data_IF_872686456441
#
_entry.id   IF_872686456441
#
_cell.length_a   1.000
_cell.length_b   1.000
_cell.length_c   1.000
_cell.angle_alpha   90.00
_cell.angle_beta   90.00
_cell.angle_gamma   90.00
#
_symmetry.space_group_name_H-M   'P 1'
#
loop_
_entity.id
_entity.type
_entity.pdbx_description
1 polymer ?
#
# COMPACT_ATOMS: atom_id res chain seq x y z
N UNK A 1 -4.87 -13.09 -21.97
CA UNK A 1 -4.38 -13.94 -20.50
C UNK A 1 -5.16 -12.73 -19.43
N UNK A 2 -5.57 -13.06 -18.45
CA UNK A 2 -6.11 -12.03 -17.24
C UNK A 2 -4.25 -11.51 -16.55
N UNK A 3 -4.01 -10.57 -16.75
CA UNK A 3 -2.99 -10.09 -15.69
C UNK A 3 -3.35 -10.47 -14.24
N UNK A 4 -2.48 -10.79 -13.42
CA UNK A 4 -2.50 -10.95 -11.80
C UNK A 4 -2.20 -9.72 -11.29
N UNK A 5 -3.26 -8.63 -11.17
CA UNK A 5 -2.62 -7.14 -10.89
C UNK A 5 -3.05 -6.84 -9.07
N UNK A 6 -2.04 -6.66 -8.59
CA UNK A 6 -2.54 -6.59 -7.06
C UNK A 6 -2.19 -4.57 -6.68
N UNK A 7 -3.51 -3.95 -5.98
CA UNK A 7 -3.73 -2.98 -5.79
C UNK A 7 -3.27 -2.74 -4.27
N UNK A 8 -2.64 -1.45 -3.58
CA UNK A 8 -2.39 -1.82 -2.48
C UNK A 8 -2.44 0.05 -2.16
N UNK A 9 -3.72 -0.01 -1.05
CA UNK A 9 -4.28 1.38 -1.11
C UNK A 9 -4.43 1.47 0.81
N UNK A 10 -4.21 2.91 0.96
CA UNK A 10 -5.01 3.32 2.44
C UNK A 10 -6.35 3.46 2.75
N UNK A 11 -6.76 3.91 1.16
CA UNK A 11 -8.41 4.30 1.69
C UNK A 11 -8.74 3.68 0.07
N UNK A 12 -9.47 2.56 -0.22
CA UNK A 12 -10.18 2.04 -0.72
C UNK A 12 -10.53 3.18 -2.28
N UNK A 13 -11.38 3.89 -1.82
CA UNK A 13 -12.09 4.67 -2.78
C UNK A 13 -11.19 5.53 -3.41
N UNK A 14 -9.96 5.56 -3.35
CA UNK A 14 -8.29 6.15 -3.88
C UNK A 14 -8.08 5.47 -5.04
N UNK A 15 -7.91 4.26 -5.07
CA UNK A 15 -7.81 3.23 -6.01
C UNK A 15 -8.53 3.47 -7.57
N UNK A 16 -7.88 4.04 -8.74
CA UNK A 16 -8.90 4.43 -10.15
C UNK A 16 -8.82 2.88 -10.56
N UNK A 17 -10.21 2.31 -10.60
CA UNK A 17 -10.72 1.16 -10.87
C UNK A 17 -10.27 -0.59 -11.31
N UNK A 18 -10.93 -1.03 -10.36
CA UNK A 18 -10.42 -1.96 -10.03
C UNK A 18 -10.89 -3.18 -11.25
N UNK A 19 -10.51 -4.10 -12.01
CA UNK A 19 -10.85 -5.21 -12.35
C UNK A 19 -11.26 -6.58 -11.44
N UNK A 20 -12.50 -7.56 -12.18
CA UNK A 20 -12.50 -8.84 -11.63
C UNK A 20 -10.99 -9.59 -11.75
N UNK A 21 -9.98 -9.74 -11.74
CA UNK A 21 -9.09 -10.07 -11.83
C UNK A 21 -8.02 -9.57 -10.62
N UNK A 22 -8.59 -8.67 -9.43
CA UNK A 22 -7.36 -7.88 -8.58
C UNK A 22 -7.71 -8.45 -7.45
N UNK A 23 -6.56 -8.92 -6.64
CA UNK A 23 -6.26 -8.37 -4.86
C UNK A 23 -6.05 -7.19 -4.51
N UNK A 24 -6.64 -6.61 -3.82
CA UNK A 24 -6.67 -5.14 -3.20
C UNK A 24 -6.28 -5.64 -1.48
N UNK A 25 -4.46 -4.92 -1.12
CA UNK A 25 -4.30 -4.72 -0.20
C UNK A 25 -4.74 -3.89 0.90
N UNK A 26 -5.48 -4.04 1.79
CA UNK A 26 -5.46 -2.53 2.63
C UNK A 26 -5.41 -2.73 4.10
N UNK A 27 -4.83 -1.65 4.92
CA UNK A 27 -4.91 -1.52 6.18
C UNK A 27 -6.19 -1.44 7.08
N UNK A 28 -6.55 -3.26 7.35
CA UNK A 28 -7.42 -3.67 8.48
C UNK A 28 -8.40 -3.42 7.64
N UNK A 29 -9.85 -4.29 7.69
CA UNK A 29 -11.12 -4.43 6.92
C UNK A 29 -12.11 -3.43 6.52
N UNK A 30 -12.12 -3.15 4.94
CA UNK A 30 -12.59 -2.34 4.66
C UNK A 30 -13.90 -2.97 3.31
N UNK A 31 -14.84 -2.55 3.30
CA UNK A 31 -15.79 -3.26 2.66
C UNK A 31 -15.60 -2.49 1.25
N UNK A 32 -15.76 -3.22 0.21
CA UNK A 32 -15.67 -3.06 -0.98
C UNK A 32 -16.77 -3.50 -1.82
N UNK A 33 -17.48 -2.67 -2.29
CA UNK A 33 -18.64 -3.30 -3.04
C UNK A 33 -18.42 -3.64 -4.27
N UNK A 34 -17.48 -3.28 -5.12
CA UNK A 34 -17.29 -3.92 -6.49
C UNK A 34 -16.03 -4.57 -6.72
N UNK A 35 -15.56 -5.06 -5.50
CA UNK A 35 -14.56 -6.19 -5.75
C UNK A 35 -14.93 -7.32 -5.05
N UNK A 36 -14.53 -8.88 -4.86
CA UNK A 36 -14.62 -9.84 -4.16
C UNK A 36 -13.02 -10.00 -2.89
N UNK A 37 -11.98 -9.72 -3.75
CA UNK A 37 -10.70 -9.88 -3.31
C UNK A 37 -9.72 -8.92 -3.08
N UNK A 38 -10.45 -8.43 -1.61
CA UNK A 38 -9.49 -7.48 -0.47
C UNK A 38 -9.30 -8.36 0.45
N UNK A 39 -7.88 -8.54 0.58
CA UNK A 39 -6.82 -9.12 1.91
C UNK A 39 -6.52 -7.77 2.88
N UNK A 40 -7.16 -7.98 3.94
CA UNK A 40 -7.26 -6.76 5.08
C UNK A 40 -5.82 -7.14 5.83
N UNK A 41 -4.85 -6.41 5.70
CA UNK A 41 -3.39 -6.32 6.64
C UNK A 41 -3.96 -5.91 7.98
N UNK A 42 -4.61 -7.29 9.04
CA UNK A 42 -4.74 -6.48 10.32
C UNK A 42 -3.31 -6.03 11.17
N UNK A 43 -3.86 -4.54 11.31
CA UNK A 43 -2.46 -3.89 12.23
C UNK A 43 -2.83 -4.04 13.87
N UNK A 44 -1.89 -4.87 14.04
CA UNK A 44 -1.81 -5.54 15.87
C UNK A 44 -2.01 -4.49 16.89
N UNK A 45 -3.02 -4.73 17.75
CA UNK A 45 -3.28 -3.56 18.85
C UNK A 45 -2.63 -2.82 19.65
N UNK A 46 -1.79 -3.33 20.07
CA UNK A 46 0.10 -3.07 20.07
C UNK A 46 0.34 -2.01 19.39
N UNK A 47 0.45 -1.66 18.49
CA UNK A 47 0.63 -0.98 17.11
C UNK A 47 0.02 0.02 17.07
N UNK A 48 -1.14 0.08 17.31
CA UNK A 48 -1.91 0.97 17.11
C UNK A 48 -2.23 1.72 18.68
N UNK A 49 -1.96 1.36 20.01
CA UNK A 49 -1.59 1.75 21.15
C UNK A 49 -0.45 3.03 21.05
N UNK A 50 1.14 2.35 20.23
CA UNK A 50 1.64 3.27 20.44
C UNK A 50 2.21 4.44 19.83
N UNK A 51 1.16 4.34 18.08
CA UNK A 51 0.72 5.03 17.39
C UNK A 51 0.42 6.22 17.93
N UNK A 52 -0.85 5.83 19.01
CA UNK A 52 -1.90 6.58 19.56
C UNK A 52 -0.86 7.78 20.99
N UNK A 53 0.23 6.82 21.35
CA UNK A 53 0.63 7.52 22.47
C UNK A 53 1.91 9.17 21.73
N UNK A 54 2.48 7.83 20.63
CA UNK A 54 3.31 9.47 20.16
C UNK A 54 2.67 10.24 18.93
N UNK A 55 1.82 9.87 18.08
CA UNK A 55 0.83 10.85 17.88
C UNK A 55 0.14 12.03 19.15
N UNK A 56 -0.15 11.60 20.19
CA UNK A 56 -0.22 12.40 21.78
C UNK A 56 0.70 12.97 21.97
N UNK A 57 1.93 12.88 22.10
CA UNK A 57 3.16 13.32 21.70
C UNK A 57 3.35 14.50 21.00
N UNK A 58 3.12 14.37 20.01
CA UNK A 58 3.57 15.02 18.58
C UNK A 58 2.39 15.91 18.61
N UNK A 59 1.52 16.02 18.84
CA UNK A 59 0.71 17.13 18.84
C UNK A 59 0.96 18.09 20.20
N UNK A 60 1.24 17.44 20.89
CA UNK A 60 1.69 18.50 22.03
C UNK A 60 3.19 19.14 21.76
N UNK A 61 3.80 18.30 20.79
CA UNK A 61 5.51 19.61 20.47
C UNK A 61 5.41 20.16 19.22
N UNK A 62 4.42 19.93 18.53
CA UNK A 62 4.57 19.87 17.14
C UNK A 62 3.12 20.49 16.12
N UNK A 63 3.13 22.10 15.95
CA UNK A 63 1.81 22.07 15.76
C UNK A 63 1.33 22.18 14.09
N UNK A 64 2.46 21.69 13.81
CA UNK A 64 2.44 20.75 12.04
C UNK A 64 1.72 19.14 11.98
N UNK A 65 0.43 19.04 11.79
CA UNK A 65 -0.07 17.60 11.82
C UNK A 65 0.01 16.74 10.95
N UNK A 66 1.34 17.13 9.57
CA UNK A 66 1.10 15.84 9.01
C UNK A 66 1.67 14.69 9.04
N UNK A 67 1.99 14.28 10.50
CA UNK A 67 3.34 12.87 11.25
C UNK A 67 2.45 12.06 11.64
N UNK A 68 0.50 12.13 11.43
CA UNK A 68 -0.09 11.42 11.99
C UNK A 68 0.41 9.65 11.47
N UNK A 69 0.08 8.60 12.17
CA UNK A 69 0.09 7.58 12.23
C UNK A 69 1.19 6.89 11.20
N UNK A 70 2.60 7.34 11.51
CA UNK A 70 3.48 6.76 11.13
C UNK A 70 3.98 5.21 11.28
N UNK A 71 3.20 5.24 12.36
CA UNK A 71 4.25 3.49 12.97
C UNK A 71 2.96 2.26 12.39
N UNK A 72 1.57 3.08 12.12
CA UNK A 72 0.58 2.00 11.21
C UNK A 72 1.17 2.01 9.91
N UNK A 73 1.72 3.29 9.14
CA UNK A 73 1.69 2.97 7.84
C UNK A 73 2.82 2.41 7.36
N UNK A 74 4.31 2.16 8.63
CA UNK A 74 5.21 1.70 7.86
C UNK A 74 4.96 0.38 8.23
N UNK A 75 4.15 -0.49 9.04
CA UNK A 75 3.77 -1.34 9.38
C UNK A 75 2.62 -2.52 8.23
N UNK A 76 2.38 -1.29 7.51
CA UNK A 76 1.68 -1.73 6.67
C UNK A 76 2.00 -1.94 5.45
N UNK A 77 3.32 -1.06 5.26
CA UNK A 77 4.10 -1.32 3.96
C UNK A 77 4.89 -2.70 4.42
N UNK A 78 5.69 -3.00 5.25
CA UNK A 78 6.43 -3.73 5.69
C UNK A 78 5.70 -5.20 5.50
N UNK A 79 3.99 -5.20 5.56
CA UNK A 79 3.56 -6.64 5.62
C UNK A 79 3.08 -6.65 3.92
N UNK A 80 2.31 -5.56 3.53
CA UNK A 80 2.57 -5.21 1.88
C UNK A 80 3.81 -5.91 0.63
N UNK A 81 5.01 -5.34 1.34
CA UNK A 81 6.01 -5.83 0.95
C UNK A 81 6.21 -7.11 1.21
N UNK A 82 6.28 -7.82 2.45
CA UNK A 82 6.39 -9.51 2.60
C UNK A 82 5.16 -10.60 2.00
N UNK A 83 4.42 -9.47 1.52
CA UNK A 83 2.87 -10.39 0.74
C UNK A 83 2.94 -10.59 -0.87
N UNK A 84 3.62 -9.59 -1.71
CA UNK A 84 4.52 -9.11 -2.65
C UNK A 84 5.50 -10.28 -3.11
N UNK A 85 6.79 -10.25 -2.08
CA UNK A 85 7.40 -10.78 -2.34
C UNK A 85 7.20 -12.61 -2.37
N UNK A 86 5.98 -12.80 -1.98
CA UNK A 86 5.17 -14.19 -1.86
C UNK A 86 4.48 -15.05 -2.92
N UNK A 87 3.61 -13.75 -3.28
CA UNK A 87 2.65 -14.12 -4.38
C UNK A 87 3.21 -13.54 -5.60
N UNK A 88 2.97 -14.75 -6.59
CA UNK A 88 3.37 -14.02 -8.06
C UNK A 88 2.11 -13.14 -8.53
N UNK A 89 2.65 -12.07 -9.13
CA UNK A 89 1.39 -10.60 -9.71
C UNK A 89 2.30 -10.58 -11.15
N UNK A 90 1.86 -9.80 -11.52
CA UNK A 90 2.47 -9.20 -13.25
C UNK A 90 2.83 -7.74 -13.25
N UNK A 91 1.78 -6.66 -12.12
CA UNK A 91 1.25 -5.73 -12.19
C UNK A 91 1.43 -5.58 -9.78
N UNK A 92 1.75 -4.33 -10.05
CA UNK A 92 1.21 -4.03 -8.78
C UNK A 92 1.21 -1.99 -8.98
N UNK A 93 -0.08 -1.62 -8.43
CA UNK A 93 -0.63 -0.28 -8.38
C UNK A 93 -0.97 -0.05 -6.90
N UNK A 94 -0.11 1.80 -6.97
CA UNK A 94 -0.46 1.99 -5.40
C UNK A 94 -1.13 2.80 -5.14
N UNK A 95 -2.18 3.44 -4.18
CA UNK A 95 -2.93 4.57 -4.30
C UNK A 95 -2.24 5.94 -4.57
N UNK A 96 -0.90 5.95 -3.91
CA UNK A 96 0.26 7.27 -4.51
C UNK A 96 1.15 7.01 -4.19
N UNK A 97 2.63 7.74 -4.54
CA UNK A 97 4.01 7.41 -4.79
C UNK A 97 4.45 7.71 -3.44
N UNK A 98 4.13 8.06 -2.24
CA UNK A 98 4.31 7.77 -1.02
C UNK A 98 4.11 6.63 -0.32
N UNK A 99 3.20 5.61 -0.71
CA UNK A 99 2.80 4.65 -0.41
C UNK A 99 4.06 3.44 -1.30
N UNK A 100 3.46 3.80 -2.65
CA UNK A 100 4.49 3.10 -3.50
C UNK A 100 6.43 3.19 -3.01
N UNK A 101 7.07 4.69 -2.59
CA UNK A 101 8.29 4.63 -1.90
C UNK A 101 8.60 3.87 -0.88
N UNK A 102 7.05 3.64 0.07
CA UNK A 102 7.34 3.33 1.87
C UNK A 102 7.58 1.44 1.35
N UNK A 103 6.29 1.08 0.29
CA UNK A 103 6.54 -0.41 0.01
C UNK A 103 7.83 -0.94 -0.78
N UNK A 104 8.25 -0.10 -1.90
CA UNK A 104 9.19 -0.85 -2.34
C UNK A 104 10.81 -0.36 -1.54
N UNK A 105 10.70 0.41 -0.47
CA UNK A 105 11.98 0.49 0.34
C UNK A 105 12.12 -0.64 1.38
N UNK A 106 11.44 -1.32 1.75
CA UNK A 106 11.21 -2.59 2.46
C UNK A 106 11.02 -3.72 1.15
N UNK A 107 11.15 -4.00 -0.05
CA UNK A 107 11.53 -4.69 -0.85
C UNK A 107 12.81 -5.26 -0.86
N UNK A 108 13.04 -6.96 -1.12
CA UNK A 108 14.52 -7.11 -1.38
C UNK A 108 15.06 -7.23 -2.54
N UNK A 109 13.82 -6.96 -3.63
CA UNK A 109 14.07 -6.76 -5.29
C UNK A 109 13.26 -5.45 -5.52
N UNK A 110 13.86 -4.45 -4.84
CA UNK A 110 13.24 -2.92 -5.47
C UNK A 110 13.32 -2.90 -7.16
N UNK A 111 14.22 -3.41 -7.77
CA UNK A 111 14.61 -2.98 -8.89
C UNK A 111 13.51 -3.61 -10.47
N UNK A 112 12.93 -4.60 -9.57
CA UNK A 112 11.98 -5.61 -10.21
C UNK A 112 10.80 -4.65 -10.91
N UNK A 113 10.58 -3.71 -9.69
CA UNK A 113 8.79 -3.17 -9.39
C UNK A 113 9.33 -1.56 -9.59
N UNK A 114 10.03 -1.16 -10.24
CA UNK A 114 10.60 0.19 -10.93
C UNK A 114 10.25 -0.42 -12.27
N UNK A 115 9.23 -0.29 -12.25
CA UNK A 115 8.37 -0.41 -14.05
C UNK A 115 9.42 1.34 -14.29
N UNK A 116 10.40 1.19 -15.37
CA UNK A 116 10.83 2.63 -16.09
C UNK A 116 9.53 3.43 -16.42
N UNK A 117 9.32 4.55 -16.14
CA UNK A 117 8.35 5.36 -16.70
C UNK A 117 8.60 5.25 -18.23
N UNK A 118 9.39 5.80 -18.73
CA UNK A 118 9.89 5.28 -20.07
C UNK A 118 9.39 3.97 -20.69
N UNK A 119 9.45 3.17 -20.58
CA UNK A 119 8.48 1.85 -21.27
C UNK A 119 7.31 2.32 -21.78
N UNK A 120 6.47 3.02 -20.74
CA UNK A 120 4.99 3.25 -20.91
C UNK A 120 4.53 4.31 -22.64
N UNK A 121 5.97 5.17 -22.55
CA UNK A 121 5.62 5.88 -23.68
C UNK A 121 6.69 5.45 -24.62
N UNK A 122 7.00 4.21 -24.94
CA UNK A 122 8.02 4.09 -25.93
C UNK A 122 6.76 2.72 -27.16
N UNK A 123 5.93 2.43 -26.99
CA UNK A 123 5.06 1.59 -27.22
C UNK A 123 3.65 2.32 -28.55
N UNK A 124 4.34 3.77 -28.83
CA UNK A 124 3.72 4.52 -29.71
C UNK A 124 4.62 4.87 -30.42
N UNK A 125 5.01 4.06 -31.33
CA UNK A 125 6.26 4.25 -32.23
C UNK A 125 5.86 3.59 -33.70
#
# INVERSE_FOLDING_TARGET
MSQNTIAVALDINKIPYVNDHEIILTPGIQKVWYTAKTVPIIIPKRIKLIDSLINSFLDKFSKNNNKRNILKLNYFAKKVAKYLNRVEHDQVIFENDQLKSLVLSNLKNKNKYITNKEKALSIEG
#
